data_IF_370820049610
#
_entry.id   IF_370820049610
#
_cell.length_a   1.000
_cell.length_b   1.000
_cell.length_c   1.000
_cell.angle_alpha   90.00
_cell.angle_beta   90.00
_cell.angle_gamma   90.00
#
_symmetry.space_group_name_H-M   'P 1'
#
loop_
_entity.id
_entity.type
_entity.pdbx_description
1 polymer ?
#
# COMPACT_ATOMS: atom_id res chain seq x y z
N UNK A 1 17.03 40.22 51.22
CA UNK A 1 15.56 39.35 50.81
C UNK A 1 15.52 39.37 49.31
N UNK A 2 16.14 41.03 48.88
CA UNK A 2 15.96 41.29 46.77
C UNK A 2 16.13 39.80 46.09
N UNK A 3 17.57 39.09 46.47
CA UNK A 3 17.82 38.00 45.78
C UNK A 3 17.20 36.74 45.58
N UNK A 4 16.44 36.35 46.66
CA UNK A 4 15.23 35.65 47.16
C UNK A 4 14.25 35.44 46.10
N UNK A 5 13.94 36.74 46.03
CA UNK A 5 12.87 37.25 45.33
C UNK A 5 12.61 37.04 44.10
N UNK A 6 13.38 37.93 43.49
CA UNK A 6 14.30 37.55 42.30
C UNK A 6 14.61 36.34 41.51
N UNK A 7 14.94 35.50 42.58
CA UNK A 7 15.25 33.74 41.89
C UNK A 7 14.05 33.03 41.79
N UNK A 8 12.90 33.08 42.90
CA UNK A 8 11.61 32.84 42.62
C UNK A 8 10.64 33.65 41.57
N UNK A 9 10.92 34.92 41.19
CA UNK A 9 10.42 35.24 39.74
C UNK A 9 10.68 34.62 38.98
N UNK A 10 12.35 34.62 38.40
CA UNK A 10 12.77 34.15 37.49
C UNK A 10 12.58 32.28 37.10
N UNK A 11 12.51 31.75 38.40
CA UNK A 11 12.26 30.28 38.69
C UNK A 11 10.53 29.83 37.81
N UNK A 12 9.16 30.90 38.23
CA UNK A 12 8.20 31.39 37.90
C UNK A 12 8.07 31.30 36.30
N UNK A 13 9.01 31.99 35.82
CA UNK A 13 8.60 32.75 34.73
C UNK A 13 9.60 31.72 33.23
N UNK A 14 10.68 31.27 34.11
CA UNK A 14 10.95 30.15 33.05
C UNK A 14 10.27 28.69 33.02
N UNK A 15 9.20 28.33 34.21
CA UNK A 15 8.24 27.46 33.73
C UNK A 15 7.56 27.73 33.52
N UNK A 16 7.20 28.91 33.25
CA UNK A 16 6.04 29.76 32.76
C UNK A 16 6.10 29.41 30.79
N UNK A 17 7.34 29.73 30.59
CA UNK A 17 8.29 29.30 29.24
C UNK A 17 7.92 27.80 28.46
N UNK A 18 7.93 27.00 29.61
CA UNK A 18 8.68 25.26 28.99
C UNK A 18 6.83 25.02 29.19
N UNK A 19 5.76 25.69 29.83
CA UNK A 19 4.53 24.86 29.70
C UNK A 19 4.16 25.99 28.42
N UNK A 20 4.22 27.02 28.01
CA UNK A 20 4.03 27.55 26.48
C UNK A 20 4.23 26.57 25.88
N UNK A 21 5.91 26.68 25.38
CA UNK A 21 6.30 25.53 24.66
C UNK A 21 5.39 24.11 24.51
N UNK A 22 5.34 23.48 25.50
CA UNK A 22 5.14 22.07 25.78
C UNK A 22 3.76 22.20 24.87
N UNK A 23 3.04 23.52 25.19
CA UNK A 23 1.38 23.38 24.71
C UNK A 23 1.33 23.86 22.99
N UNK A 24 2.94 24.37 22.73
CA UNK A 24 3.04 24.75 21.25
C UNK A 24 2.96 23.32 20.82
N UNK A 25 3.91 22.42 21.37
CA UNK A 25 4.48 21.46 20.67
C UNK A 25 3.28 20.44 20.83
N UNK A 26 2.55 20.55 21.92
CA UNK A 26 0.95 19.42 21.47
C UNK A 26 -0.04 19.80 20.64
N UNK A 27 -0.06 21.08 20.62
CA UNK A 27 -0.76 21.44 19.29
C UNK A 27 -0.40 21.09 18.13
N UNK A 28 0.91 21.62 17.83
CA UNK A 28 1.40 21.10 16.35
C UNK A 28 1.83 19.44 16.14
N UNK A 29 1.92 18.63 17.37
CA UNK A 29 1.52 17.31 17.24
C UNK A 29 0.25 16.61 16.97
N UNK A 30 -0.55 17.18 17.44
CA UNK A 30 -2.34 16.99 17.10
C UNK A 30 -2.58 17.65 15.67
N UNK A 31 -2.10 18.81 15.59
CA UNK A 31 -2.05 19.02 13.84
C UNK A 31 -1.79 18.23 12.53
N UNK A 32 -0.09 17.60 13.19
CA UNK A 32 0.75 16.98 12.49
C UNK A 32 -0.09 15.54 12.40
N UNK A 33 -1.06 14.93 13.45
CA UNK A 33 -1.76 13.91 13.40
C UNK A 33 -3.09 13.61 13.11
N UNK A 34 -3.54 14.78 12.49
CA UNK A 34 -4.77 15.36 11.67
C UNK A 34 -4.52 15.00 10.17
N UNK A 35 -3.35 15.86 9.87
CA UNK A 35 -3.01 15.78 8.46
C UNK A 35 -1.98 14.26 8.03
N UNK A 36 -1.84 13.32 8.42
CA UNK A 36 -1.15 12.10 8.32
C UNK A 36 -2.74 10.97 8.53
N UNK A 37 -3.24 11.48 9.15
CA UNK A 37 -4.67 10.55 9.36
C UNK A 37 -5.32 10.91 8.04
N UNK A 38 -6.04 12.21 7.64
CA UNK A 38 -6.32 12.96 6.18
C UNK A 38 -6.11 11.69 5.04
N UNK A 39 -4.47 11.89 5.36
CA UNK A 39 -3.30 11.39 3.69
C UNK A 39 -3.85 9.86 3.69
N UNK A 40 -3.61 9.55 5.06
CA UNK A 40 -3.48 8.15 4.95
C UNK A 40 -5.17 7.63 4.40
N UNK A 41 -6.38 7.91 4.81
CA UNK A 41 -7.63 7.93 4.82
C UNK A 41 -7.80 7.90 3.08
N UNK A 42 -7.27 9.03 2.34
CA UNK A 42 -7.31 9.83 1.04
C UNK A 42 -6.42 8.43 -0.10
N UNK A 43 -5.01 7.76 0.84
CA UNK A 43 -4.57 6.86 -0.06
C UNK A 43 -5.14 5.87 0.15
N UNK A 44 -6.12 5.32 1.25
CA UNK A 44 -7.07 4.29 1.54
C UNK A 44 -8.20 4.62 0.78
N UNK A 45 -8.48 5.31 0.35
CA UNK A 45 -9.38 5.41 -0.96
C UNK A 45 -8.98 5.16 -1.92
N UNK A 46 -8.11 5.64 -2.70
CA UNK A 46 -7.22 5.70 -4.14
C UNK A 46 -7.21 3.94 -3.59
N UNK A 47 -6.76 3.23 -2.87
CA UNK A 47 -6.14 1.91 -3.15
C UNK A 47 -7.56 0.88 -3.26
N UNK A 48 -8.31 1.58 -2.67
CA UNK A 48 -9.91 0.89 -2.83
C UNK A 48 -10.07 1.25 -4.28
N UNK A 49 -9.91 2.23 -4.70
CA UNK A 49 -10.61 2.47 -6.67
C UNK A 49 -9.87 1.61 -7.27
N UNK A 50 -8.53 1.20 -7.34
CA UNK A 50 -7.70 0.60 -7.66
C UNK A 50 -7.59 -0.80 -7.68
N UNK A 51 -8.28 -0.97 -6.79
CA UNK A 51 -8.43 -3.00 -6.35
C UNK A 51 -9.51 -3.34 -7.05
N UNK A 52 -10.50 -1.97 -6.67
CA UNK A 52 -11.19 -2.44 -7.63
C UNK A 52 -11.63 -2.28 -9.25
N UNK A 53 -10.73 -1.56 -9.76
CA UNK A 53 -10.50 -1.61 -10.96
C UNK A 53 -9.58 -2.83 -11.51
N UNK A 54 -8.70 -3.23 -10.82
CA UNK A 54 -7.52 -4.27 -11.03
C UNK A 54 -8.82 -5.83 -11.15
N UNK A 55 -9.69 -5.53 -10.15
CA UNK A 55 -11.00 -6.98 -10.03
C UNK A 55 -11.63 -6.75 -11.27
N UNK A 56 -12.00 -5.55 -12.10
CA UNK A 56 -12.72 -5.73 -13.85
C UNK A 56 -11.33 -6.28 -14.48
N UNK A 57 -10.43 -5.63 -14.56
CA UNK A 57 -9.17 -6.02 -15.83
C UNK A 57 -9.08 -7.34 -15.22
N UNK A 58 -8.93 -8.29 -14.27
CA UNK A 58 -9.12 -9.60 -13.74
C UNK A 58 -10.03 -10.55 -14.29
N UNK A 59 -11.52 -9.79 -14.49
CA UNK A 59 -12.72 -10.24 -14.81
C UNK A 59 -12.81 -10.97 -16.46
N UNK A 60 -12.25 -9.34 -16.97
CA UNK A 60 -12.14 -9.32 -18.41
C UNK A 60 -11.19 -10.05 -18.90
N UNK A 61 -9.65 -10.19 -18.43
CA UNK A 61 -8.82 -11.72 -18.13
C UNK A 61 -9.27 -12.68 -18.59
N UNK A 62 -10.24 -13.36 -17.51
CA UNK A 62 -10.79 -14.51 -17.31
C UNK A 62 -11.95 -14.89 -18.35
N UNK A 63 -12.59 -14.05 -18.81
CA UNK A 63 -13.53 -13.92 -20.08
C UNK A 63 -12.77 -14.04 -21.27
N UNK A 64 -12.03 -13.14 -21.59
CA UNK A 64 -11.11 -12.98 -22.91
C UNK A 64 -10.31 -14.39 -23.03
N UNK A 65 -9.42 -15.42 -21.92
CA UNK A 65 -9.23 -16.44 -22.08
C UNK A 65 -10.18 -17.28 -22.15
N UNK A 66 -11.20 -17.92 -21.82
CA UNK A 66 -12.10 -18.58 -21.80
C UNK A 66 -12.56 -18.56 -23.40
N UNK A 67 -12.43 -17.57 -23.69
CA UNK A 67 -13.22 -17.14 -25.14
C UNK A 67 -11.62 -17.52 -25.91
N UNK A 68 -10.96 -17.16 -25.74
CA UNK A 68 -9.51 -17.63 -26.80
C UNK A 68 -9.77 -19.64 -26.76
N UNK A 69 -9.66 -19.81 -25.40
CA UNK A 69 -10.02 -21.49 -25.30
C UNK A 69 -10.74 -21.98 -26.24
N UNK A 70 -12.46 -21.36 -26.20
CA UNK A 70 -13.28 -21.70 -26.64
C UNK A 70 -12.99 -21.81 -28.65
N UNK A 71 -12.78 -20.90 -29.05
CA UNK A 71 -12.04 -20.51 -30.17
C UNK A 71 -10.76 -21.54 -31.05
N UNK A 72 -9.74 -21.83 -29.84
CA UNK A 72 -8.68 -22.34 -29.72
C UNK A 72 -9.19 -24.14 -29.70
N UNK A 73 -10.41 -24.70 -29.06
CA UNK A 73 -11.10 -25.64 -29.47
C UNK A 73 -11.97 -26.13 -30.39
N UNK A 74 -12.14 -24.96 -31.01
CA UNK A 74 -12.79 -24.94 -32.73
C UNK A 74 -11.78 -25.30 -33.42
N UNK A 75 -10.82 -24.63 -33.56
CA UNK A 75 -10.08 -24.61 -34.41
C UNK A 75 -9.65 -25.98 -34.48
N UNK A 76 -8.99 -26.54 -33.58
CA UNK A 76 -8.56 -28.33 -33.01
C UNK A 76 -9.36 -29.26 -33.81
N UNK A 77 -10.99 -28.94 -33.26
CA UNK A 77 -12.20 -30.04 -33.71
C UNK A 77 -12.00 -30.36 -35.26
N UNK A 78 -11.91 -28.76 -36.13
CA UNK A 78 -12.04 -28.74 -37.71
C UNK A 78 -10.67 -29.25 -37.91
N UNK A 79 -9.61 -28.31 -37.68
CA UNK A 79 -8.01 -29.19 -37.81
C UNK A 79 -8.30 -31.10 -38.14
N UNK A 80 -8.59 -31.04 -36.85
CA UNK A 80 -8.77 -33.14 -36.74
C UNK A 80 -9.95 -33.51 -37.49
N UNK A 81 -10.96 -32.44 -37.86
CA UNK A 81 -11.74 -33.31 -38.83
C UNK A 81 -11.54 -33.54 -40.36
N UNK A 82 -10.68 -32.76 -40.43
CA UNK A 82 -10.15 -32.59 -42.07
C UNK A 82 -8.60 -33.16 -42.14
N UNK A 83 -7.83 -33.87 -40.82
CA UNK A 83 -6.66 -34.27 -41.03
C UNK A 83 -5.29 -33.14 -40.67
N UNK A 84 -5.31 -32.15 -40.83
CA UNK A 84 -4.34 -30.95 -40.72
C UNK A 84 -4.16 -30.57 -39.28
N UNK A 85 -2.78 -30.92 -39.24
CA UNK A 85 -2.26 -30.30 -37.94
C UNK A 85 -2.11 -28.97 -37.83
N UNK A 86 -2.49 -28.57 -36.48
CA UNK A 86 -1.97 -27.34 -36.28
C UNK A 86 -1.94 -26.96 -35.00
N UNK A 87 -0.33 -25.89 -34.66
CA UNK A 87 -0.19 -25.67 -33.60
C UNK A 87 -0.58 -24.36 -33.21
N UNK A 88 -1.28 -24.56 -31.75
CA UNK A 88 -1.91 -23.56 -31.04
C UNK A 88 -0.98 -23.16 -29.99
N UNK A 89 -0.27 -21.49 -29.69
CA UNK A 89 0.26 -21.09 -28.77
C UNK A 89 -0.49 -21.34 -27.45
N UNK A 90 0.42 -22.02 -26.23
CA UNK A 90 -0.65 -21.92 -25.18
C UNK A 90 -0.36 -20.55 -24.74
N UNK A 91 -1.35 -19.65 -23.60
CA UNK A 91 -1.28 -18.69 -22.78
C UNK A 91 -0.40 -18.18 -21.96
N UNK A 92 0.63 -17.60 -22.12
CA UNK A 92 1.25 -17.64 -20.75
C UNK A 92 1.61 -17.69 -19.68
N UNK A 93 1.18 -17.97 -18.19
CA UNK A 93 1.17 -18.47 -16.96
C UNK A 93 1.28 -17.07 -16.87
N UNK A 94 2.65 -16.24 -16.91
CA UNK A 94 2.82 -15.15 -16.41
C UNK A 94 1.42 -13.92 -16.63
N UNK A 95 0.71 -14.18 -17.80
CA UNK A 95 -0.44 -13.23 -17.83
C UNK A 95 -1.50 -13.94 -17.08
N UNK A 96 -1.89 -15.04 -16.66
CA UNK A 96 -2.71 -15.19 -15.89
C UNK A 96 -2.66 -14.96 -14.37
N UNK A 97 -1.24 -15.12 -14.16
CA UNK A 97 -0.76 -15.09 -12.51
C UNK A 97 0.18 -13.98 -12.44
N UNK A 98 -0.08 -12.61 -12.83
CA UNK A 98 0.77 -11.38 -12.86
C UNK A 98 1.32 -10.89 -11.29
N UNK A 99 1.12 -11.33 -10.56
CA UNK A 99 1.48 -11.52 -9.19
C UNK A 99 2.12 -12.34 -8.17
N UNK A 100 2.10 -13.13 -9.36
CA UNK A 100 2.96 -14.35 -8.27
C UNK A 100 4.47 -13.77 -8.88
N UNK A 101 5.17 -13.05 -7.47
CA UNK A 101 6.51 -13.01 -7.90
C UNK A 101 7.33 -14.33 -7.83
N UNK A 102 8.26 -14.24 -8.57
CA UNK A 102 9.03 -15.52 -9.19
C UNK A 102 10.43 -15.66 -8.04
N UNK A 103 10.17 -14.86 -6.68
CA UNK A 103 10.93 -15.13 -5.73
C UNK A 103 9.98 -15.21 -4.76
N UNK A 104 10.68 -15.94 -3.40
CA UNK A 104 9.94 -16.04 -2.00
C UNK A 104 10.10 -14.75 -1.41
N UNK A 105 9.26 -13.74 -0.80
CA UNK A 105 8.86 -12.51 0.04
C UNK A 105 9.77 -13.33 1.05
N UNK A 106 11.07 -12.74 1.42
CA UNK A 106 11.40 -13.13 2.36
C UNK A 106 10.91 -11.77 3.51
N UNK A 107 10.65 -12.41 4.78
CA UNK A 107 9.64 -11.70 6.03
C UNK A 107 10.78 -10.65 6.27
N UNK A 108 9.99 -9.43 6.45
CA UNK A 108 10.72 -8.54 7.09
C UNK A 108 11.50 -8.63 8.81
N UNK A 109 12.04 -9.17 8.79
CA UNK A 109 12.46 -9.04 10.47
C UNK A 109 12.88 -7.96 10.57
N UNK A 110 11.92 -7.22 11.20
CA UNK A 110 12.25 -6.19 12.03
C UNK A 110 13.09 -6.04 13.15
N UNK A 111 14.27 -5.60 12.80
CA UNK A 111 15.63 -5.57 13.91
C UNK A 111 15.59 -4.98 15.06
N UNK A 112 15.34 -5.86 16.28
CA UNK A 112 14.89 -5.28 17.70
C UNK A 112 16.00 -4.41 18.14
N UNK A 113 17.02 -3.78 17.13
CA UNK A 113 18.24 -2.56 18.17
C UNK A 113 18.07 -1.55 17.31
N UNK A 114 16.42 -1.37 17.08
CA UNK A 114 16.05 0.29 16.37
C UNK A 114 16.13 1.43 17.31
N UNK A 115 15.30 0.94 18.77
CA UNK A 115 15.08 1.84 20.05
C UNK A 115 16.25 2.02 20.75
N UNK A 116 17.45 1.48 20.75
CA UNK A 116 18.46 2.35 21.70
C UNK A 116 19.08 3.87 21.55
N UNK A 117 18.63 4.43 22.33
CA UNK A 117 19.00 5.86 22.15
C UNK A 117 17.74 6.56 23.11
#
# INVERSE_FOLDING_TARGET
MESNRESARRSRKKKQQHLEELMSQLTQLQNQSTIWRERIESVGRNFHTLDAENNVLRAQMAELTERLDSLNSLTRFWADANGLAVDIPEIPDTLLEPWQLPYPIQPITASADMFQF
#
